data_IF_573450170234
#
_entry.id   IF_573450170234
#
_cell.length_a   1.000
_cell.length_b   1.000
_cell.length_c   1.000
_cell.angle_alpha   90.00
_cell.angle_beta   90.00
_cell.angle_gamma   90.00
#
_symmetry.space_group_name_H-M   'P 1'
#
loop_
_entity.id
_entity.type
_entity.pdbx_description
1 polymer ?
#
# COMPACT_ATOMS: atom_id res chain seq x y z
N UNK A 1 54.74 37.81 2.17
CA UNK A 1 53.72 37.33 3.37
C UNK A 1 52.64 37.26 2.98
N UNK A 2 51.91 38.44 1.94
CA UNK A 2 50.51 38.73 1.73
C UNK A 2 49.81 36.99 0.77
N UNK A 3 50.67 35.91 0.47
CA UNK A 3 50.45 34.80 -0.34
C UNK A 3 49.96 33.82 0.20
N UNK A 4 50.77 34.20 1.83
CA UNK A 4 50.19 32.89 2.90
C UNK A 4 49.08 33.19 3.26
N UNK A 5 48.92 34.26 3.76
CA UNK A 5 47.69 34.88 4.19
C UNK A 5 46.16 34.43 3.17
N UNK A 6 46.83 34.50 2.31
CA UNK A 6 45.41 33.68 1.06
C UNK A 6 45.11 32.43 1.09
N UNK A 7 46.25 31.49 1.22
CA UNK A 7 46.15 29.81 0.88
C UNK A 7 45.30 29.70 2.60
N UNK A 8 45.55 30.42 3.66
CA UNK A 8 44.76 29.79 4.77
C UNK A 8 43.74 30.66 4.68
N UNK A 9 43.12 31.70 4.13
CA UNK A 9 42.18 32.25 4.02
C UNK A 9 41.20 31.49 3.01
N UNK A 10 41.51 30.59 1.78
CA UNK A 10 40.85 29.79 1.44
C UNK A 10 40.21 28.55 1.96
N UNK A 11 41.38 28.05 2.46
CA UNK A 11 41.77 26.57 3.21
C UNK A 11 40.72 26.74 4.35
N UNK A 12 40.23 27.64 4.65
CA UNK A 12 39.18 27.83 5.66
C UNK A 12 37.73 27.75 5.66
N UNK A 13 37.49 28.91 3.95
CA UNK A 13 36.56 28.93 3.55
C UNK A 13 35.89 27.51 2.67
N UNK A 14 36.90 26.93 2.61
CA UNK A 14 36.32 25.36 1.65
C UNK A 14 35.97 24.49 2.70
N UNK A 15 37.14 24.74 4.56
CA UNK A 15 36.26 24.04 5.17
C UNK A 15 35.18 24.16 5.67
N UNK A 16 34.94 25.69 5.82
CA UNK A 16 33.62 25.96 6.48
C UNK A 16 32.49 25.24 6.04
N UNK A 17 32.53 25.69 3.71
CA UNK A 17 31.57 25.09 3.16
C UNK A 17 31.40 23.21 3.42
N UNK A 18 32.34 23.07 3.35
CA UNK A 18 32.22 21.09 3.38
C UNK A 18 31.79 20.90 4.86
N UNK A 19 32.02 21.55 6.00
CA UNK A 19 31.06 21.54 7.31
C UNK A 19 30.10 21.39 7.20
N UNK A 20 28.94 22.24 6.10
CA UNK A 20 27.95 23.33 6.36
C UNK A 20 27.37 22.03 5.42
N UNK A 21 27.77 21.53 4.32
CA UNK A 21 27.66 20.42 3.64
C UNK A 21 26.83 19.26 4.24
N UNK A 22 28.45 19.00 5.27
CA UNK A 22 27.82 17.75 6.21
C UNK A 22 27.07 18.08 7.02
N UNK A 23 26.82 19.05 7.32
CA UNK A 23 26.00 18.79 8.75
C UNK A 23 24.57 19.32 7.93
N UNK A 24 24.24 20.05 6.95
CA UNK A 24 23.07 19.89 6.02
C UNK A 24 22.59 18.37 5.45
N UNK A 25 23.59 17.44 4.99
CA UNK A 25 23.16 16.18 4.70
C UNK A 25 22.75 15.28 5.64
N UNK A 26 23.74 15.72 7.23
CA UNK A 26 23.17 14.75 8.59
C UNK A 26 21.52 15.30 9.10
N UNK A 27 21.23 16.46 9.17
CA UNK A 27 20.12 16.55 9.20
C UNK A 27 19.17 16.93 8.26
N UNK A 28 19.50 16.64 6.61
CA UNK A 28 18.45 15.82 6.43
C UNK A 28 17.53 15.08 6.81
N UNK A 29 16.38 14.96 6.59
CA UNK A 29 15.36 14.20 7.18
C UNK A 29 15.59 12.92 6.48
N UNK A 30 15.80 11.89 6.76
CA UNK A 30 16.06 10.47 6.02
C UNK A 30 14.81 10.13 6.32
N UNK A 31 13.75 10.01 5.32
CA UNK A 31 12.79 8.98 5.17
C UNK A 31 11.93 9.68 5.51
N UNK A 32 10.76 9.83 5.08
CA UNK A 32 9.00 9.68 5.31
C UNK A 32 9.54 8.03 5.43
N UNK A 33 9.05 7.71 6.93
CA UNK A 33 8.35 6.63 7.64
C UNK A 33 7.56 5.69 6.52
N UNK A 34 7.02 5.36 5.59
CA UNK A 34 6.09 5.00 4.67
C UNK A 34 4.80 4.50 5.85
N UNK A 35 3.60 5.15 6.11
CA UNK A 35 2.90 5.46 6.87
C UNK A 35 2.58 3.65 7.05
N UNK A 36 2.87 3.41 8.16
CA UNK A 36 2.38 2.13 8.59
C UNK A 36 1.18 1.70 8.48
N UNK A 37 1.03 0.59 7.77
CA UNK A 37 0.02 0.43 7.35
C UNK A 37 -0.64 -0.41 8.25
N UNK A 38 -2.55 -0.61 8.50
CA UNK A 38 -3.02 -1.29 9.46
C UNK A 38 -2.91 -2.77 9.51
N UNK A 39 -2.31 -3.25 8.15
CA UNK A 39 -1.54 -5.00 8.32
C UNK A 39 -0.39 -4.87 8.99
N UNK A 40 0.67 -3.87 8.92
CA UNK A 40 1.61 -3.86 9.62
C UNK A 40 2.73 -3.69 8.52
N UNK A 41 2.39 -4.43 7.02
CA UNK A 41 3.11 -4.81 5.63
C UNK A 41 3.73 -3.47 5.22
N UNK A 42 4.71 -4.28 4.61
CA UNK A 42 5.68 -3.04 3.65
C UNK A 42 6.27 -1.93 4.42
N UNK A 43 7.42 -2.41 5.39
CA UNK A 43 8.63 -1.85 5.65
C UNK A 43 9.67 -1.25 4.61
N UNK A 44 9.53 -1.36 3.66
CA UNK A 44 10.32 -1.27 2.62
C UNK A 44 9.70 -0.41 1.09
N UNK A 45 10.22 0.44 0.25
CA UNK A 45 10.08 0.85 -0.98
C UNK A 45 9.34 0.65 -2.00
N UNK A 46 9.89 -1.35 -1.89
CA UNK A 46 9.76 -2.62 -2.59
C UNK A 46 8.40 -3.12 -2.52
N UNK A 47 8.82 -2.95 -0.82
CA UNK A 47 7.56 -3.70 -0.06
C UNK A 47 6.15 -3.07 -0.77
N UNK A 48 6.19 -1.78 -0.09
CA UNK A 48 5.27 -0.84 -0.49
C UNK A 48 4.48 -0.66 -2.26
N UNK A 49 5.68 -1.19 -2.53
CA UNK A 49 4.97 -1.02 -4.07
C UNK A 49 4.38 -2.55 -4.44
N UNK A 50 5.02 -3.61 -3.89
CA UNK A 50 4.09 -4.73 -4.57
C UNK A 50 2.87 -4.83 -3.64
N UNK A 51 3.00 -4.06 -2.38
CA UNK A 51 1.25 -4.83 -1.45
C UNK A 51 0.36 -3.09 -2.21
N UNK A 52 0.96 -2.22 -2.63
CA UNK A 52 -0.08 -1.59 -3.54
C UNK A 52 -1.14 -2.11 -4.61
N UNK A 53 0.16 -2.78 -5.45
CA UNK A 53 -0.82 -3.94 -6.27
C UNK A 53 -1.44 -4.79 -6.01
N UNK A 54 -1.25 -5.30 -4.84
CA UNK A 54 -2.24 -6.20 -4.18
C UNK A 54 -3.54 -5.66 -3.76
N UNK A 55 -3.25 -4.88 -3.19
CA UNK A 55 -4.42 -3.93 -2.70
C UNK A 55 -5.75 -3.31 -4.14
N UNK A 56 -4.54 -2.86 -5.03
CA UNK A 56 -5.61 -2.85 -6.37
C UNK A 56 -6.46 -3.91 -6.80
N UNK A 57 -5.45 -5.12 -6.84
CA UNK A 57 -6.00 -6.76 -7.44
C UNK A 57 -6.99 -6.62 -6.18
N UNK A 58 -7.04 -6.74 -4.86
CA UNK A 58 -8.25 -7.08 -3.70
C UNK A 58 -9.26 -6.17 -4.35
N UNK A 59 -9.16 -5.07 -4.63
CA UNK A 59 -10.32 -4.13 -5.22
C UNK A 59 -11.08 -4.65 -6.47
N UNK A 60 -10.03 -4.65 -7.44
CA UNK A 60 -10.69 -5.36 -8.45
C UNK A 60 -11.48 -6.31 -8.15
N UNK A 61 -11.35 -7.86 -7.40
CA UNK A 61 -11.68 -8.69 -7.28
C UNK A 61 -12.94 -8.83 -6.53
N UNK A 62 -12.84 -7.91 -5.94
CA UNK A 62 -14.10 -7.56 -4.83
C UNK A 62 -15.19 -6.71 -5.91
N UNK A 63 -14.34 -5.66 -6.73
CA UNK A 63 -16.09 -4.85 -7.41
C UNK A 63 -16.53 -6.20 -8.63
N UNK A 64 -15.44 -6.76 -9.20
CA UNK A 64 -15.98 -8.47 -9.60
C UNK A 64 -17.10 -9.59 -9.40
N UNK A 65 -16.77 -10.02 -7.82
CA UNK A 65 -17.34 -10.57 -6.81
C UNK A 65 -18.87 -9.73 -6.86
N UNK A 66 -19.04 -8.48 -6.72
CA UNK A 66 -20.38 -7.85 -6.58
C UNK A 66 -21.03 -7.43 -7.80
N UNK A 67 -20.57 -7.22 -8.91
CA UNK A 67 -20.79 -7.82 -10.50
C UNK A 67 -21.44 -8.69 -10.37
N UNK A 68 -20.95 -10.11 -10.49
CA UNK A 68 -21.42 -11.35 -10.35
C UNK A 68 -22.41 -11.93 -9.56
N UNK A 69 -22.25 -11.37 -8.13
CA UNK A 69 -23.11 -11.06 -7.03
C UNK A 69 -24.99 -10.76 -7.50
N UNK A 70 -24.62 -9.49 -8.35
CA UNK A 70 -25.92 -9.07 -8.81
C UNK A 70 -26.24 -9.46 -9.68
N UNK A 71 -25.61 -9.97 -10.69
CA UNK A 71 -26.05 -10.94 -11.61
C UNK A 71 -26.68 -11.89 -11.58
N UNK A 72 -25.97 -12.79 -10.35
CA UNK A 72 -26.96 -13.88 -9.65
C UNK A 72 -28.47 -13.58 -9.11
N UNK A 73 -28.28 -12.37 -8.25
CA UNK A 73 -29.43 -11.75 -8.19
C UNK A 73 -30.75 -11.59 -9.02
N UNK A 74 -30.04 -10.52 -9.89
CA UNK A 74 -31.07 -10.65 -11.04
C UNK A 74 -31.56 -11.49 -11.99
N UNK A 75 -30.80 -12.96 -11.58
CA UNK A 75 -31.06 -14.45 -12.53
C UNK A 75 -32.04 -14.97 -11.25
N UNK A 76 -32.01 -15.00 -10.18
CA UNK A 76 -32.83 -16.02 -8.89
C UNK A 76 -33.13 -15.31 -7.94
N UNK A 77 -34.51 -15.93 -7.32
CA UNK A 77 -35.19 -15.16 -6.90
C UNK A 77 -34.92 -14.87 -5.24
N UNK A 78 -33.86 -16.14 -5.15
CA UNK A 78 -33.18 -16.56 -4.02
C UNK A 78 -31.79 -15.92 -3.62
N UNK A 79 -31.11 -15.40 -2.49
CA UNK A 79 -29.31 -14.73 -2.25
C UNK A 79 -28.55 -16.02 -2.39
N UNK A 80 -27.72 -16.40 -2.99
CA UNK A 80 -26.59 -17.15 -3.03
C UNK A 80 -26.41 -17.22 -1.60
N UNK A 81 -26.24 -18.83 -0.58
CA UNK A 81 -25.71 -19.23 0.26
C UNK A 81 -23.96 -19.05 0.62
N UNK A 82 -23.35 -19.09 -0.29
CA UNK A 82 -22.32 -19.15 -0.55
C UNK A 82 -21.11 -18.23 -1.98
N UNK A 83 -20.01 -17.95 -1.28
CA UNK A 83 -19.43 -17.38 -2.47
C UNK A 83 -19.48 -18.19 -3.74
N UNK A 84 -19.16 -19.32 -3.66
CA UNK A 84 -18.99 -20.51 -4.76
C UNK A 84 -20.19 -20.30 -5.19
N UNK A 85 -20.95 -19.99 -5.09
CA UNK A 85 -22.46 -20.31 -6.28
C UNK A 85 -22.08 -19.27 -7.47
N UNK A 86 -21.52 -17.99 -7.09
CA UNK A 86 -21.71 -17.43 -8.09
C UNK A 86 -20.48 -18.09 -9.29
N UNK A 87 -19.63 -19.01 -8.97
CA UNK A 87 -18.68 -19.88 -9.97
C UNK A 87 -17.95 -18.84 -10.51
N UNK A 88 -17.24 -18.07 -9.36
CA UNK A 88 -15.85 -17.38 -9.61
C UNK A 88 -14.97 -18.44 -9.03
N UNK A 89 -13.67 -17.78 -9.87
CA UNK A 89 -12.44 -18.71 -9.73
C UNK A 89 -11.75 -18.44 -8.39
N UNK A 90 -11.17 -19.37 -6.97
CA UNK A 90 -10.65 -19.46 -6.16
C UNK A 90 -9.53 -17.93 -5.93
N UNK A 91 -9.27 -17.57 -7.00
CA UNK A 91 -8.33 -16.37 -6.89
C UNK A 91 -9.06 -15.02 -6.97
N UNK A 92 -10.16 -15.15 -7.66
CA UNK A 92 -11.16 -13.87 -7.12
C UNK A 92 -11.38 -13.95 -6.13
N UNK A 93 -11.82 -14.85 -5.11
CA UNK A 93 -12.60 -14.64 -3.94
C UNK A 93 -11.92 -14.80 -2.90
N UNK A 94 -10.82 -14.92 -2.77
CA UNK A 94 -9.96 -14.38 -1.64
C UNK A 94 -8.94 -13.12 -2.02
N UNK A 95 -8.54 -12.84 -0.46
CA UNK A 95 -8.04 -11.62 -0.40
C UNK A 95 -6.52 -11.86 -0.91
N UNK A 96 -5.65 -11.14 -1.73
CA UNK A 96 -4.30 -11.66 -2.37
C UNK A 96 -3.49 -11.17 -1.30
N UNK A 97 -3.83 -10.36 -0.40
CA UNK A 97 -3.03 -9.76 0.84
C UNK A 97 -2.83 -11.12 1.53
N UNK A 98 -3.92 -11.71 2.73
CA UNK A 98 -3.66 -12.45 3.55
C UNK A 98 -4.17 -13.53 3.66
N UNK A 99 -5.09 -13.93 1.92
CA UNK A 99 -5.38 -15.35 1.46
C UNK A 99 -6.83 -15.43 1.90
N UNK A 100 -7.41 -14.64 3.19
CA UNK A 100 -8.98 -14.77 3.39
C UNK A 100 -9.50 -15.08 2.09
N UNK A 101 -11.05 -15.99 2.32
CA UNK A 101 -12.04 -15.64 1.52
C UNK A 101 -12.96 -14.21 1.82
N UNK A 102 -13.57 -13.70 0.55
CA UNK A 102 -14.32 -12.40 0.62
C UNK A 102 -15.82 -13.17 1.80
N UNK A 103 -16.68 -12.66 2.25
CA UNK A 103 -17.12 -12.92 2.87
C UNK A 103 -18.89 -11.89 2.56
N UNK A 104 -19.77 -12.47 2.12
CA UNK A 104 -21.68 -11.98 2.05
C UNK A 104 -21.72 -11.36 3.15
N UNK A 105 -21.70 -9.94 2.91
CA UNK A 105 -22.85 -8.85 3.76
C UNK A 105 -24.16 -9.53 4.02
N UNK A 106 -24.17 -10.18 5.93
CA UNK A 106 -25.45 -10.33 6.44
C UNK A 106 -26.65 -9.09 6.06
N UNK A 107 -26.13 -8.21 6.18
CA UNK A 107 -26.76 -6.45 6.01
C UNK A 107 -27.04 -5.90 4.49
N UNK A 108 -26.76 -6.73 3.44
CA UNK A 108 -27.09 -5.90 2.29
C UNK A 108 -26.43 -7.27 1.05
N UNK A 109 -26.62 -6.73 -0.18
CA UNK A 109 -26.19 -7.83 -1.56
C UNK A 109 -24.49 -7.30 -1.71
N UNK A 110 -24.11 -7.58 -0.59
CA UNK A 110 -22.59 -6.71 -1.35
C UNK A 110 -21.83 -7.92 -0.74
N UNK A 111 -20.61 -7.46 -1.23
CA UNK A 111 -19.18 -9.03 -0.90
C UNK A 111 -18.43 -7.94 -0.13
N UNK A 112 -17.53 -8.47 0.75
CA UNK A 112 -16.62 -7.44 1.75
C UNK A 112 -15.16 -8.24 2.27
N UNK A 113 -14.52 -7.68 2.03
CA UNK A 113 -13.02 -8.30 2.51
C UNK A 113 -12.60 -8.45 4.31
N UNK A 114 -12.29 -9.25 4.58
CA UNK A 114 -12.10 -9.43 5.88
C UNK A 114 -10.88 -8.81 6.79
N UNK A 115 -9.99 -9.03 5.96
CA UNK A 115 -8.62 -8.54 5.30
C UNK A 115 -8.46 -6.96 6.54
N UNK A 116 -7.38 -6.67 7.56
CA UNK A 116 -7.32 -5.56 8.06
C UNK A 116 -6.94 -4.78 6.81
N UNK A 117 -7.76 -3.48 6.76
CA UNK A 117 -7.84 -2.09 6.34
C UNK A 117 -8.13 -2.20 4.81
N UNK A 118 -9.14 -3.28 4.63
CA UNK A 118 -9.50 -3.40 3.52
C UNK A 118 -10.93 -3.74 3.65
N UNK A 119 -11.96 -3.76 4.60
CA UNK A 119 -13.58 -3.55 5.10
C UNK A 119 -14.24 -2.54 4.98
N UNK A 120 -13.57 -1.53 4.16
CA UNK A 120 -14.51 -0.77 3.32
C UNK A 120 -13.71 -0.50 2.33
N UNK A 121 -13.10 -1.11 1.09
CA UNK A 121 -13.14 -1.38 -0.06
C UNK A 121 -14.52 -1.65 -0.55
#
# INVERSE_FOLDING_TARGET
MRRRGAILASLLLAAAIVLVAVVAYLLWPKGQTAAARPDGLAHTTLGAARMAAKDTECRSNLQQARQALQLYLASSDEPPASLEELKLPASMTRCPVGGEPYVLDPNGPTVRCVHPGHEGY
#
